data_IF_275320574629
#
_entry.id   IF_275320574629
#
_cell.length_a   1.000
_cell.length_b   1.000
_cell.length_c   1.000
_cell.angle_alpha   90.00
_cell.angle_beta   90.00
_cell.angle_gamma   90.00
#
_symmetry.space_group_name_H-M   'P 1'
#
loop_
_entity.id
_entity.type
_entity.pdbx_description
1 polymer ?
#
# COMPACT_ATOMS: atom_id res chain seq x y z
N UNK A 1 23.29 10.06 -3.01
CA UNK A 1 21.66 9.64 -3.25
C UNK A 1 21.02 8.45 -2.49
N UNK A 2 21.83 7.53 -1.72
CA UNK A 2 20.79 6.87 -0.42
C UNK A 2 20.29 7.80 0.93
N UNK A 3 20.81 8.54 1.08
CA UNK A 3 20.39 9.31 2.25
C UNK A 3 18.96 10.16 1.90
N UNK A 4 18.56 10.65 0.87
CA UNK A 4 17.44 11.03 0.39
C UNK A 4 16.01 10.21 0.79
N UNK A 5 15.96 8.84 0.01
CA UNK A 5 15.25 8.02 -0.04
C UNK A 5 15.29 7.00 1.39
N UNK A 6 16.57 6.82 1.77
CA UNK A 6 16.37 6.57 3.29
C UNK A 6 15.49 7.40 4.30
N UNK A 7 15.46 8.82 4.01
CA UNK A 7 14.78 9.86 4.86
C UNK A 7 13.35 9.78 4.18
N UNK A 8 13.30 9.46 3.52
CA UNK A 8 11.65 9.83 2.71
C UNK A 8 10.78 8.51 3.26
N UNK A 9 11.67 7.47 3.19
CA UNK A 9 11.68 6.18 3.24
C UNK A 9 11.23 6.24 5.27
N UNK A 10 12.23 7.08 6.22
CA UNK A 10 11.83 6.59 7.75
C UNK A 10 10.60 7.52 7.78
N UNK A 11 10.38 8.65 7.35
CA UNK A 11 9.24 9.77 7.34
C UNK A 11 7.98 9.15 7.08
N UNK A 12 8.12 8.23 5.99
CA UNK A 12 6.50 7.57 5.75
C UNK A 12 6.27 6.43 6.30
N UNK A 13 7.21 5.76 7.16
CA UNK A 13 6.78 4.98 7.76
C UNK A 13 6.78 5.61 9.58
N UNK A 14 6.68 6.92 9.80
CA UNK A 14 6.19 7.22 10.94
C UNK A 14 4.66 6.69 11.03
N UNK A 15 4.66 6.34 12.43
CA UNK A 15 3.28 5.96 13.20
C UNK A 15 2.31 7.25 12.79
N UNK A 16 2.79 8.59 12.71
CA UNK A 16 1.96 9.72 12.90
C UNK A 16 1.43 10.00 11.05
N UNK A 17 2.46 9.70 10.33
CA UNK A 17 2.08 9.61 8.66
C UNK A 17 1.44 8.30 8.26
N UNK A 18 1.31 7.14 9.02
CA UNK A 18 0.47 6.28 8.80
C UNK A 18 -1.22 6.75 8.89
N UNK A 19 -1.23 7.47 10.49
CA UNK A 19 -2.45 7.81 10.64
C UNK A 19 -2.91 8.88 9.84
N UNK A 20 -1.81 10.10 9.45
CA UNK A 20 -2.47 10.73 8.48
C UNK A 20 -2.97 10.12 7.28
N UNK A 21 -2.11 8.95 6.22
CA UNK A 21 -2.97 8.56 5.65
C UNK A 21 -4.21 8.06 5.51
N UNK A 22 -4.79 7.31 6.65
CA UNK A 22 -5.51 7.12 6.89
C UNK A 22 -6.69 8.17 7.01
N UNK A 23 -6.46 9.23 7.48
CA UNK A 23 -7.38 9.71 8.19
C UNK A 23 -7.48 10.65 6.52
N UNK A 24 -6.38 11.05 6.23
CA UNK A 24 -7.05 11.96 4.77
C UNK A 24 -7.37 10.92 3.37
N UNK A 25 -7.62 9.34 3.56
CA UNK A 25 -8.37 8.27 2.98
C UNK A 25 -9.66 8.70 3.46
N UNK A 26 -9.96 8.74 4.77
CA UNK A 26 -11.51 8.61 4.98
C UNK A 26 -11.88 10.56 4.77
N UNK A 27 -11.83 11.04 4.84
CA UNK A 27 -11.99 12.33 4.26
C UNK A 27 -11.80 12.52 2.98
N UNK A 28 -11.11 11.84 2.06
CA UNK A 28 -11.08 11.66 0.75
C UNK A 28 -12.62 11.37 0.16
N UNK A 29 -12.72 10.28 0.69
CA UNK A 29 -13.95 9.30 0.53
C UNK A 29 -15.18 10.18 1.33
N UNK A 30 -15.51 10.78 2.39
CA UNK A 30 -16.39 11.55 2.53
C UNK A 30 -16.68 12.42 1.83
N UNK A 31 -15.45 13.05 1.26
CA UNK A 31 -15.30 14.20 0.38
C UNK A 31 -16.12 13.92 -1.03
N UNK A 32 -15.91 12.75 -1.55
CA UNK A 32 -16.43 12.58 -2.95
C UNK A 32 -17.67 11.85 -2.78
N UNK A 33 -17.97 10.86 -1.75
CA UNK A 33 -19.08 10.41 -1.36
C UNK A 33 -20.26 11.62 -1.05
N UNK A 34 -20.40 12.52 -1.27
CA UNK A 34 -21.39 13.76 -0.88
C UNK A 34 -21.99 13.95 -1.78
N UNK A 35 -21.75 13.37 -3.44
CA UNK A 35 -22.14 14.05 -4.65
C UNK A 35 -22.97 12.67 -5.55
N UNK A 36 -23.29 11.60 -4.74
CA UNK A 36 -23.52 9.90 -4.69
C UNK A 36 -23.11 9.49 -6.52
N UNK A 37 -22.62 10.48 -7.29
CA UNK A 37 -21.92 10.09 -8.98
C UNK A 37 -20.27 10.25 -8.39
N UNK A 38 -19.38 9.63 -9.02
CA UNK A 38 -18.04 9.46 -8.49
C UNK A 38 -17.81 9.69 -10.21
N UNK A 39 -17.06 10.87 -10.35
CA UNK A 39 -16.52 11.79 -11.61
C UNK A 39 -15.85 10.47 -11.95
N UNK A 40 -15.29 10.47 -13.41
CA UNK A 40 -14.09 9.58 -13.83
C UNK A 40 -13.15 10.79 -13.42
N UNK A 41 -12.55 11.38 -13.55
CA UNK A 41 -11.51 12.22 -12.30
C UNK A 41 -11.16 11.69 -11.00
N UNK A 42 -12.25 11.67 -10.20
CA UNK A 42 -12.11 11.60 -8.62
C UNK A 42 -11.59 9.55 -8.54
N UNK A 43 -12.54 8.74 -9.35
CA UNK A 43 -11.99 7.28 -9.92
C UNK A 43 -10.60 7.08 -10.06
N UNK A 44 -9.90 8.12 -10.91
CA UNK A 44 -8.71 8.23 -11.76
C UNK A 44 -7.80 8.65 -10.60
N UNK A 45 -7.82 9.61 -9.99
CA UNK A 45 -6.96 10.19 -8.83
C UNK A 45 -6.86 9.11 -7.66
N UNK A 46 -8.50 8.33 -7.54
CA UNK A 46 -8.43 7.55 -6.30
C UNK A 46 -7.49 6.41 -6.89
N UNK A 47 -6.88 5.49 -8.08
CA UNK A 47 -6.59 4.23 -8.30
C UNK A 47 -4.94 4.89 -8.82
N UNK A 48 -4.98 5.85 -9.32
CA UNK A 48 -3.27 6.02 -9.61
C UNK A 48 -2.93 6.33 -7.99
N UNK A 49 -3.56 6.88 -7.06
CA UNK A 49 -3.11 6.91 -4.98
C UNK A 49 -2.67 5.53 -4.87
N UNK A 50 -3.45 4.64 -4.98
CA UNK A 50 -3.57 3.03 -4.79
C UNK A 50 -2.34 2.44 -5.46
N UNK A 51 -2.26 2.81 -6.88
CA UNK A 51 -1.29 1.98 -7.92
C UNK A 51 0.00 2.81 -7.25
N UNK A 52 -0.06 3.50 -6.85
CA UNK A 52 1.68 4.41 -6.73
C UNK A 52 2.02 4.24 -5.10
N UNK A 53 0.96 4.33 -4.14
CA UNK A 53 1.35 3.17 -3.10
C UNK A 53 1.95 1.78 -3.00
N UNK A 54 1.17 0.97 -3.69
CA UNK A 54 1.27 -0.21 -3.52
C UNK A 54 2.62 -0.91 -4.26
N UNK A 55 3.13 -0.22 -5.51
CA UNK A 55 4.00 -0.54 -5.99
C UNK A 55 5.43 0.40 -5.63
N UNK A 56 5.16 1.19 -4.84
CA UNK A 56 6.16 1.76 -3.93
C UNK A 56 6.65 0.75 -2.96
N UNK A 57 5.17 0.12 -2.12
CA UNK A 57 5.40 -0.62 -1.17
C UNK A 57 6.42 -2.13 -1.74
N UNK A 58 5.78 -2.13 -2.61
CA UNK A 58 6.70 -3.63 -3.06
C UNK A 58 8.16 -3.21 -3.44
N UNK A 59 8.03 -2.50 -4.27
CA UNK A 59 10.00 -1.91 -4.66
C UNK A 59 10.70 -1.92 -3.19
N UNK A 60 9.93 -0.97 -1.44
CA UNK A 60 10.50 -1.62 -0.66
C UNK A 60 10.72 -2.92 -0.28
N UNK A 61 9.97 -3.88 -0.33
CA UNK A 61 10.31 -4.64 0.42
C UNK A 61 11.07 -5.54 -0.43
N UNK A 62 10.85 -5.50 -1.73
CA UNK A 62 11.91 -6.53 -2.49
C UNK A 62 13.38 -5.68 -2.36
N UNK A 63 13.66 -4.56 -2.40
CA UNK A 63 14.54 -4.09 -1.75
C UNK A 63 15.58 -4.47 -0.93
N UNK A 64 14.38 -4.49 0.41
CA UNK A 64 14.79 -5.47 1.62
C UNK A 64 15.10 -6.73 1.63
N UNK A 65 14.45 -7.34 1.17
CA UNK A 65 14.68 -8.89 0.53
C UNK A 65 15.83 -9.27 0.34
N UNK A 66 16.35 -8.48 -1.14
CA UNK A 66 18.04 -8.36 -1.24
C UNK A 66 18.96 -8.05 -0.56
N UNK A 67 18.99 -7.28 0.36
CA UNK A 67 20.14 -6.84 1.47
C UNK A 67 20.25 -7.64 2.31
N UNK A 68 18.97 -8.83 2.72
CA UNK A 68 18.86 -9.87 3.48
C UNK A 68 20.35 -10.85 3.81
N UNK A 69 21.48 -10.40 3.12
CA UNK A 69 22.02 -12.09 3.00
C UNK A 69 23.00 -12.46 4.05
N UNK A 70 22.00 -13.31 4.31
CA UNK A 70 22.40 -14.22 5.89
C UNK A 70 21.46 -14.95 6.46
N UNK A 71 20.43 -13.63 6.34
CA UNK A 71 18.84 -14.58 7.34
C UNK A 71 17.60 -15.19 6.32
N UNK A 72 17.96 -16.56 6.46
CA UNK A 72 16.93 -17.54 5.37
C UNK A 72 15.29 -17.16 5.57
N UNK A 73 15.07 -17.22 6.67
CA UNK A 73 14.22 -17.15 7.57
C UNK A 73 13.15 -16.13 7.13
N UNK A 74 14.01 -14.64 7.55
CA UNK A 74 13.74 -13.16 7.61
C UNK A 74 13.71 -13.17 5.80
N UNK A 75 14.30 -13.44 5.02
CA UNK A 75 14.08 -13.51 3.55
C UNK A 75 13.47 -14.01 3.11
N UNK A 76 12.83 -15.03 3.90
CA UNK A 76 11.42 -16.19 3.16
C UNK A 76 10.15 -14.99 3.37
N UNK A 77 10.48 -14.47 4.99
CA UNK A 77 8.96 -13.54 5.09
C UNK A 77 8.60 -12.10 4.18
N UNK A 78 9.88 -11.78 3.74
CA UNK A 78 10.16 -10.54 2.84
C UNK A 78 9.68 -10.85 1.44
N UNK A 79 10.11 -12.32 1.29
CA UNK A 79 9.48 -12.79 -0.26
C UNK A 79 8.04 -12.63 -0.09
N UNK A 80 7.33 -13.64 0.47
CA UNK A 80 5.87 -13.83 0.82
C UNK A 80 4.90 -12.63 1.33
N UNK A 81 5.22 -11.53 1.67
CA UNK A 81 4.99 -10.02 1.67
C UNK A 81 5.29 -9.59 0.36
N UNK A 82 6.29 -10.15 -0.61
CA UNK A 82 6.50 -9.01 -1.67
C UNK A 82 4.93 -9.90 -2.27
N UNK A 83 5.16 -11.15 -2.73
CA UNK A 83 4.21 -12.15 -3.74
C UNK A 83 2.83 -11.88 -3.28
N UNK A 84 2.02 -11.35 -2.26
CA UNK A 84 1.05 -11.22 -1.55
C UNK A 84 0.75 -9.64 -1.79
N UNK A 85 1.50 -8.67 -1.77
CA UNK A 85 1.72 -7.53 -2.45
C UNK A 85 1.76 -7.14 -4.16
N UNK A 86 2.17 -8.15 -4.63
CA UNK A 86 2.10 -7.97 -6.05
C UNK A 86 0.36 -8.33 -6.72
N UNK A 87 0.00 -10.06 -6.04
CA UNK A 87 -1.14 -10.13 -6.15
C UNK A 87 -2.45 -9.32 -5.93
N UNK A 88 -2.26 -8.08 -5.12
CA UNK A 88 -2.95 -7.11 -4.42
C UNK A 88 -2.84 -6.08 -5.13
N UNK A 89 -1.55 -5.93 -5.85
CA UNK A 89 -1.00 -4.46 -6.47
C UNK A 89 -1.75 -5.07 -8.32
N UNK A 90 -1.74 -6.18 -8.51
CA UNK A 90 -2.43 -6.36 -9.98
C UNK A 90 -4.15 -6.84 -9.69
N UNK A 91 -4.55 -6.68 -8.47
CA UNK A 91 -6.01 -6.69 -8.23
C UNK A 91 -6.30 -5.46 -8.69
N UNK A 92 -5.78 -4.31 -7.77
CA UNK A 92 -5.90 -2.87 -8.00
C UNK A 92 -5.80 -2.89 -9.55
N UNK A 93 -5.10 -2.86 -10.10
CA UNK A 93 -4.88 -2.46 -11.53
C UNK A 93 -6.04 -3.11 -12.56
N UNK A 94 -6.48 -4.46 -12.00
CA UNK A 94 -7.91 -5.41 -13.19
C UNK A 94 -8.94 -4.09 -12.47
N UNK A 95 -9.13 -4.15 -11.36
CA UNK A 95 -10.26 -3.28 -10.90
C UNK A 95 -10.19 -2.04 -11.37
N UNK A 96 -9.59 -1.00 -11.19
CA UNK A 96 -9.39 0.31 -11.69
C UNK A 96 -9.51 0.33 -13.07
N UNK A 97 -9.17 -0.59 -13.73
CA UNK A 97 -9.31 -0.71 -15.23
C UNK A 97 -10.99 -1.30 -15.66
N UNK A 98 -11.42 -2.00 -15.38
CA UNK A 98 -12.16 -2.28 -15.42
C UNK A 98 -13.27 -1.21 -15.40
N UNK A 99 -12.88 -0.60 -14.28
CA UNK A 99 -13.83 0.86 -13.74
C UNK A 99 -13.81 1.73 -14.35
N UNK A 100 -12.64 1.96 -14.86
CA UNK A 100 -12.00 3.42 -16.11
C UNK A 100 -13.00 3.04 -17.09
N UNK A 101 -12.76 1.88 -17.62
CA UNK A 101 -13.59 1.33 -19.09
C UNK A 101 -14.93 1.42 -18.71
N UNK A 102 -15.60 1.11 -17.80
CA UNK A 102 -17.67 1.54 -17.67
C UNK A 102 -17.66 3.13 -17.62
N UNK A 103 -16.77 3.81 -16.71
CA UNK A 103 -17.36 4.87 -16.82
C UNK A 103 -16.70 6.05 -17.49
N UNK A 104 -15.40 5.38 -18.87
CA UNK A 104 -15.50 5.89 -20.45
C UNK A 104 -16.80 5.26 -21.20
N UNK A 105 -17.95 5.18 -20.85
CA UNK A 105 -18.91 4.67 -21.36
C UNK A 105 -18.93 3.78 -22.52
N UNK A 106 -17.69 3.31 -22.77
CA UNK A 106 -17.43 2.00 -23.94
C UNK A 106 -17.87 0.79 -23.94
N UNK A 107 -18.48 0.32 -22.67
CA UNK A 107 -18.81 -0.71 -22.30
C UNK A 107 -20.49 -0.47 -22.15
N UNK A 108 -21.43 0.18 -22.56
CA UNK A 108 -22.60 0.25 -22.82
C UNK A 108 -23.72 -0.05 -21.57
N UNK A 109 -22.82 -1.15 -20.55
CA UNK A 109 -23.46 -1.47 -19.18
C UNK A 109 -23.46 0.08 -18.36
N UNK A 110 -24.42 0.71 -18.33
CA UNK A 110 -25.11 1.74 -17.22
C UNK A 110 -25.22 0.55 -15.99
N UNK A 111 -24.04 1.24 -14.94
CA UNK A 111 -24.71 0.94 -13.58
C UNK A 111 -26.16 0.78 -13.61
N UNK A 112 -26.53 -0.69 -13.51
CA UNK A 112 -27.97 -0.81 -12.98
C UNK A 112 -27.74 -0.68 -11.42
N UNK A 113 -27.79 0.07 -11.02
CA UNK A 113 -28.15 0.35 -9.48
C UNK A 113 -28.21 -1.35 -8.67
N UNK A 114 -27.49 -1.75 -8.08
CA UNK A 114 -27.31 -2.18 -6.85
C UNK A 114 -27.55 -0.60 -6.17
N UNK A 115 -28.32 -0.50 -5.23
CA UNK A 115 -27.80 0.51 -3.80
C UNK A 115 -26.63 0.71 -2.96
N UNK A 116 -26.04 -0.65 -2.74
CA UNK A 116 -24.67 -0.97 -2.30
C UNK A 116 -23.18 -0.51 -3.04
N UNK A 117 -23.58 -0.47 -4.05
CA UNK A 117 -22.16 -0.52 -5.20
C UNK A 117 -21.63 0.36 -4.74
N UNK A 118 -22.42 2.07 -4.25
CA UNK A 118 -21.43 2.61 -3.42
C UNK A 118 -20.70 2.39 -2.42
N UNK A 119 -21.04 2.12 -1.10
CA UNK A 119 -20.75 1.54 -0.15
C UNK A 119 -19.52 0.38 -0.19
N UNK A 120 -19.62 -0.41 -1.06
CA UNK A 120 -18.50 -1.62 -1.60
C UNK A 120 -16.94 -1.13 -1.77
N UNK A 121 -17.93 -0.17 -3.24
CA UNK A 121 -16.81 0.54 -3.20
C UNK A 121 -15.40 0.95 -2.34
N UNK A 122 -16.23 2.14 -1.49
CA UNK A 122 -15.55 3.13 -0.65
C UNK A 122 -14.49 2.16 0.66
N UNK A 123 -15.36 1.36 1.06
CA UNK A 123 -15.38 0.54 1.69
C UNK A 123 -13.93 -0.68 1.41
N UNK A 124 -13.86 -0.81 0.44
CA UNK A 124 -12.73 -1.98 -0.97
C UNK A 124 -11.42 -0.80 -0.73
N UNK A 125 -11.72 0.53 -1.27
CA UNK A 125 -10.80 1.33 -1.01
C UNK A 125 -10.24 1.67 0.23
N UNK A 126 -10.47 2.00 1.45
CA UNK A 126 -10.56 2.05 2.88
C UNK A 126 -9.92 0.76 2.74
N UNK A 127 -9.89 -0.29 2.56
CA UNK A 127 -9.42 -1.42 3.01
C UNK A 127 -7.96 -1.98 2.39
N UNK A 128 -7.89 -1.33 1.37
CA UNK A 128 -6.77 -1.48 0.61
C UNK A 128 -5.61 -0.22 1.14
N UNK A 129 -5.99 0.72 1.59
CA UNK A 129 -5.13 1.94 2.00
C UNK A 129 -4.90 1.16 3.17
N UNK A 130 -6.14 0.72 4.63
CA UNK A 130 -5.14 0.07 5.70
C UNK A 130 -4.31 -1.17 5.19
N UNK A 131 -4.51 -2.09 4.43
CA UNK A 131 -3.91 -3.06 3.87
C UNK A 131 -2.41 -2.60 3.69
N UNK A 132 -2.38 -1.75 2.70
CA UNK A 132 -0.70 -0.74 2.28
C UNK A 132 -0.49 -0.35 3.57
N UNK A 133 -0.94 0.53 4.55
CA UNK A 133 -0.78 1.20 5.60
C UNK A 133 0.03 -0.60 6.84
N UNK A 134 -0.54 -1.69 7.38
CA UNK A 134 -0.53 -2.69 8.07
C UNK A 134 1.19 -3.00 7.32
N UNK A 135 0.70 -3.38 6.15
CA UNK A 135 2.27 -3.67 5.74
C UNK A 135 3.32 -2.96 5.63
N UNK A 136 3.45 -1.38 5.39
CA UNK A 136 4.75 -0.65 5.79
C UNK A 136 4.82 -0.79 7.59
N UNK A 137 4.20 -0.92 8.43
CA UNK A 137 4.37 -0.79 9.80
C UNK A 137 4.97 -2.13 9.56
N UNK A 138 4.48 -3.30 9.14
CA UNK A 138 5.27 -4.48 9.76
C UNK A 138 6.27 -4.54 9.08
N UNK A 139 6.69 -3.57 7.73
CA UNK A 139 8.16 -3.76 7.04
C UNK A 139 8.99 -3.03 8.06
N UNK A 140 8.80 -2.19 8.94
CA UNK A 140 9.15 -1.15 9.90
C UNK A 140 9.66 -2.06 11.24
N UNK A 141 8.59 -2.75 11.70
CA UNK A 141 8.55 -3.97 12.51
C UNK A 141 10.02 -4.82 12.38
N UNK A 142 9.80 -5.87 11.03
CA UNK A 142 10.90 -6.52 10.71
C UNK A 142 12.13 -5.57 10.44
N UNK A 143 12.35 -4.49 9.38
CA UNK A 143 13.67 -3.38 10.10
C UNK A 143 14.32 -3.51 11.27
N UNK A 144 13.20 -3.00 12.14
CA UNK A 144 13.62 -2.89 13.70
C UNK A 144 14.50 -4.25 14.08
N UNK A 145 13.25 -5.01 13.80
CA UNK A 145 14.12 -6.82 14.49
C UNK A 145 15.42 -6.97 13.80
N UNK A 146 15.40 -6.87 12.85
CA UNK A 146 16.76 -7.04 11.92
C UNK A 146 18.07 -6.19 12.15
N UNK A 147 17.68 -5.00 12.15
CA UNK A 147 18.92 -4.05 13.07
C UNK A 147 18.89 -4.59 14.82
N UNK A 148 18.68 -4.84 16.00
CA UNK A 148 18.45 -5.41 17.10
C UNK A 148 19.47 -6.55 16.76
N UNK A 149 19.62 -7.45 15.82
CA UNK A 149 19.76 -8.82 15.81
C UNK A 149 21.27 -8.25 15.25
N UNK A 150 21.84 -8.07 14.68
CA UNK A 150 22.79 -7.45 13.80
C UNK A 150 23.47 -7.07 14.85
N UNK A 151 23.49 -5.84 15.73
CA UNK A 151 24.01 -4.98 16.70
C UNK A 151 24.50 -6.46 17.81
N UNK A 152 23.22 -7.60 18.25
CA UNK A 152 24.02 -8.38 19.06
C UNK A 152 24.99 -8.92 19.09
N UNK A 153 25.04 -9.39 17.22
CA UNK A 153 26.03 -10.37 16.80
C UNK A 153 27.56 -9.84 16.58
N UNK A 154 27.07 -7.94 16.35
CA UNK A 154 28.30 -7.04 16.36
C UNK A 154 29.25 -6.81 17.48
N UNK A 155 28.77 -6.71 18.90
CA UNK A 155 29.15 -6.67 20.21
C UNK A 155 30.09 -8.06 20.07
N UNK A 156 31.66 -7.81 20.32
CA UNK A 156 32.60 -8.43 20.60
C UNK A 156 32.14 -9.05 21.93
N UNK A 157 32.30 -10.42 22.27
CA UNK A 157 32.36 -10.73 23.59
C UNK A 157 33.20 -10.36 24.28
N UNK A 158 33.24 -9.40 24.98
CA UNK A 158 34.06 -8.88 25.88
C UNK A 158 34.44 -10.38 27.05
N UNK A 159 35.08 -10.95 26.76
CA UNK A 159 35.85 -12.27 27.46
C UNK A 159 37.46 -11.75 27.89
#
# INVERSE_FOLDING_TARGET
MSNKLESLGNAIMDKRTLIAIIVIAILWRAGISSDDKIALWESECSGIALFVMGWALFAYIFYMSRGLKGWLELNKIYRWIAVSLAAINVYVIVYYAMRWYRLAGVGGVSESLVPYDFLFRDIRYLLLVVFYCVVIWLAKYLKKVYGDYTLLFKEPSKV
#
